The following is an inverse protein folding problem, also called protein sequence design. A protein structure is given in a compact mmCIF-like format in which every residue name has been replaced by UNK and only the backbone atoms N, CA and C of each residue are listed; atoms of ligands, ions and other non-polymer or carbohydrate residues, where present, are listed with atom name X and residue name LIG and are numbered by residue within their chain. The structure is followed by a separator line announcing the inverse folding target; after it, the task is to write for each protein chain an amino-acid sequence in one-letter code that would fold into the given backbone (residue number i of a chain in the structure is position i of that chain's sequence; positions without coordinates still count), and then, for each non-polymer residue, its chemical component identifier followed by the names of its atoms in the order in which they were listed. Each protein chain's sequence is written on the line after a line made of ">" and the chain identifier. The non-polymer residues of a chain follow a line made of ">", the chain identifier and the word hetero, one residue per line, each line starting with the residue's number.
data_IF_049806418824
#
_entry.id   IF_049806418824
#
_cell.length_a   1.000
_cell.length_b   1.000
_cell.length_c   1.000
_cell.angle_alpha   90.00
_cell.angle_beta   90.00
_cell.angle_gamma   90.00
#
_symmetry.space_group_name_H-M   'P 1'
#
loop_
_entity.id
_entity.type
_entity.pdbx_description
1 polymer ?
#
# COMPACT_ATOMS: atom_id res chain seq x y z
N UNK A 1 -30.51 -20.01 2.52
CA UNK A 1 -31.51 -19.24 3.72
C UNK A 1 -30.82 -17.98 3.44
N UNK A 2 -31.59 -16.84 2.78
CA UNK A 2 -31.14 -15.80 2.34
C UNK A 2 -32.89 -15.35 2.66
N UNK A 3 -32.41 -14.73 4.39
CA UNK A 3 -34.38 -14.25 3.97
C UNK A 3 -33.81 -12.85 3.51
N UNK A 4 -35.16 -12.55 3.00
CA UNK A 4 -35.60 -11.20 1.78
C UNK A 4 -34.55 -9.62 2.44
N UNK A 5 -33.76 -9.45 2.49
CA UNK A 5 -33.24 -8.14 2.92
C UNK A 5 -33.80 -6.91 2.02
N UNK A 6 -34.60 -6.30 3.09
CA UNK A 6 -35.82 -5.43 3.02
C UNK A 6 -34.93 -4.21 2.40
N UNK A 7 -35.33 -3.54 1.03
CA UNK A 7 -34.72 -2.16 1.03
C UNK A 7 -34.90 -1.50 2.50
N UNK A 8 -35.27 -1.27 3.28
CA UNK A 8 -35.04 -0.31 4.46
C UNK A 8 -34.18 -1.00 5.29
N UNK A 9 -33.86 -2.31 4.77
CA UNK A 9 -32.24 -2.56 5.57
C UNK A 9 -31.03 -2.26 4.63
N UNK A 10 -31.16 -2.12 3.27
CA UNK A 10 -30.31 -1.77 2.70
C UNK A 10 -29.44 -0.44 2.97
N UNK A 11 -30.65 0.75 2.95
CA UNK A 11 -30.75 2.24 3.04
C UNK A 11 -30.86 2.45 4.67
N UNK A 12 -30.63 1.66 5.45
CA UNK A 12 -30.39 2.07 6.89
C UNK A 12 -29.25 3.10 7.30
N UNK A 13 -27.94 3.70 6.45
CA UNK A 13 -27.12 4.45 6.41
C UNK A 13 -27.35 5.07 5.13
N UNK A 14 -28.57 5.56 4.57
CA UNK A 14 -28.49 6.43 3.76
C UNK A 14 -29.58 7.57 4.98
N UNK A 15 -28.95 8.46 5.67
CA UNK A 15 -29.14 9.21 6.31
C UNK A 15 -30.22 10.02 6.22
N UNK A 16 -31.76 10.40 6.98
CA UNK A 16 -33.00 11.43 6.62
C UNK A 16 -32.17 12.35 6.62
N UNK A 17 -31.72 13.80 5.83
CA UNK A 17 -31.92 15.32 5.38
C UNK A 17 -30.94 15.61 6.88
N UNK A 18 -29.00 15.28 6.75
CA UNK A 18 -28.28 16.27 7.63
C UNK A 18 -27.87 15.97 8.51
N UNK A 19 -27.12 14.57 8.72
CA UNK A 19 -26.66 13.73 10.10
C UNK A 19 -26.21 12.42 9.37
N UNK A 20 -24.89 12.81 9.34
CA UNK A 20 -23.86 11.36 8.73
C UNK A 20 -24.04 11.05 10.07
N UNK A 21 -24.85 9.55 9.34
CA UNK A 21 -25.30 7.88 10.57
C UNK A 21 -23.69 7.89 10.64
N UNK A 22 -22.97 7.25 11.62
CA UNK A 22 -21.41 6.44 12.03
C UNK A 22 -21.78 5.69 11.12
N UNK A 23 -20.86 5.33 9.77
CA UNK A 23 -20.71 4.35 9.50
C UNK A 23 -19.46 3.44 10.03
N UNK A 24 -20.06 2.13 10.61
CA UNK A 24 -19.07 0.96 10.98
C UNK A 24 -18.72 0.04 10.03
N UNK A 25 -17.88 -0.35 10.38
CA UNK A 25 -17.71 -2.11 9.48
C UNK A 25 -18.66 -2.75 8.89
N UNK A 26 -20.11 -2.62 9.37
CA UNK A 26 -21.07 -3.02 8.80
C UNK A 26 -21.61 -2.77 7.80
N UNK A 27 -21.34 -1.33 7.73
CA UNK A 27 -21.77 -0.33 6.34
C UNK A 27 -21.23 -0.67 5.09
N UNK A 28 -22.10 -0.07 4.19
CA UNK A 28 -21.40 0.27 2.75
C UNK A 28 -21.58 1.40 2.47
N UNK A 29 -20.47 1.78 2.49
CA UNK A 29 -20.00 3.63 1.66
C UNK A 29 -20.46 3.61 0.12
N UNK A 30 -19.92 2.63 -0.36
CA UNK A 30 -20.23 1.71 -1.71
C UNK A 30 -19.90 0.06 -1.93
N UNK A 31 -20.84 0.37 -2.93
CA UNK A 31 -21.12 -1.50 -3.27
C UNK A 31 -21.20 -1.42 -4.59
N UNK A 32 -20.67 -2.50 -5.68
CA UNK A 32 -20.45 -3.04 -6.41
C UNK A 32 -20.25 -4.53 -6.77
N UNK A 33 -20.83 -5.33 -7.64
CA UNK A 33 -21.21 -6.03 -8.11
C UNK A 33 -19.73 -6.91 -9.13
N UNK A 34 -19.28 -7.64 -8.73
CA UNK A 34 -17.72 -8.34 -9.16
C UNK A 34 -18.39 -9.14 -10.92
N UNK A 35 -18.05 -8.60 -11.66
CA UNK A 35 -18.75 -9.23 -13.11
C UNK A 35 -18.45 -10.38 -13.47
N UNK A 36 -16.97 -10.97 -12.99
CA UNK A 36 -17.30 -12.71 -12.85
C UNK A 36 -17.73 -13.34 -12.30
N UNK A 37 -17.89 -12.82 -10.88
CA UNK A 37 -18.34 -14.06 -9.82
C UNK A 37 -19.74 -13.59 -9.15
N UNK A 38 -20.36 -12.60 -9.66
CA UNK A 38 -21.12 -11.44 -9.34
C UNK A 38 -21.85 -11.75 -7.72
N UNK A 39 -20.57 -11.96 -6.87
CA UNK A 39 -20.20 -11.47 -5.36
C UNK A 39 -20.11 -10.05 -5.34
N UNK A 40 -21.34 -9.51 -4.05
CA UNK A 40 -21.55 -8.66 -3.43
C UNK A 40 -20.65 -8.31 -2.73
N UNK A 41 -19.47 -6.69 -3.16
CA UNK A 41 -18.44 -6.28 -2.64
C UNK A 41 -19.10 -4.87 -2.21
N UNK A 42 -18.60 -4.66 -0.95
CA UNK A 42 -18.90 -3.81 -0.28
C UNK A 42 -17.77 -2.58 0.27
N UNK A 43 -17.60 -1.58 0.90
CA UNK A 43 -16.42 -0.79 1.47
C UNK A 43 -17.20 0.17 2.24
N UNK A 44 -16.61 -0.18 3.26
CA UNK A 44 -17.25 0.96 4.44
C UNK A 44 -16.17 2.17 4.85
N UNK A 45 -14.97 2.44 4.05
CA UNK A 45 -14.10 3.51 4.52
C UNK A 45 -13.28 3.72 3.03
N UNK A 46 -13.97 2.96 1.76
CA UNK A 46 -13.12 3.37 0.57
C UNK A 46 -14.03 4.14 -0.37
N UNK A 47 -14.26 5.32 -1.30
CA UNK A 47 -15.06 5.73 -2.08
C UNK A 47 -15.03 5.39 -3.04
N UNK A 48 -14.57 3.81 -2.89
CA UNK A 48 -14.42 2.97 -4.61
C UNK A 48 -13.98 1.82 -4.40
N UNK A 49 -14.66 0.41 -4.69
CA UNK A 49 -14.52 -0.86 -4.96
C UNK A 49 -13.68 -0.83 -5.86
N UNK A 50 -12.55 -1.53 -5.02
CA UNK A 50 -11.34 -2.85 -6.07
C UNK A 50 -12.05 -3.57 -6.39
N UNK A 51 -11.44 -4.40 -7.71
CA UNK A 51 -11.80 -5.35 -8.08
C UNK A 51 -11.12 -6.53 -7.86
N UNK A 52 -11.28 -7.62 -6.38
CA UNK A 52 -10.63 -8.46 -5.93
C UNK A 52 -10.40 -9.51 -6.87
N UNK A 53 -8.87 -9.86 -6.93
CA UNK A 53 -9.07 -10.64 -7.58
C UNK A 53 -9.57 -12.43 -7.42
N UNK A 54 -10.32 -12.74 -7.69
CA UNK A 54 -10.58 -14.15 -7.77
C UNK A 54 -10.14 -15.41 -8.22
N UNK A 55 -9.71 -16.62 -7.04
CA UNK A 55 -9.33 -17.53 -8.05
C UNK A 55 -8.37 -17.93 -7.28
N UNK A 56 -8.31 -19.09 -6.86
CA UNK A 56 -7.49 -20.45 -5.74
C UNK A 56 -5.73 -20.07 -6.42
N UNK A 57 -5.43 -19.92 -7.46
CA UNK A 57 -4.29 -20.52 -8.04
C UNK A 57 -4.01 -19.09 -9.04
N UNK A 58 -3.65 -18.71 -9.26
CA UNK A 58 -3.15 -17.41 -9.83
C UNK A 58 -1.66 -17.03 -10.43
N UNK A 59 -1.26 -17.22 -11.71
CA UNK A 59 0.40 -16.98 -11.50
C UNK A 59 0.57 -15.91 -11.53
N UNK A 60 1.73 -15.44 -10.86
CA UNK A 60 2.23 -14.05 -10.67
C UNK A 60 3.23 -13.67 -11.82
N UNK A 61 2.91 -13.03 -12.49
CA UNK A 61 3.97 -12.62 -13.39
C UNK A 61 4.73 -10.75 -13.30
N UNK A 62 5.95 -10.61 -13.21
CA UNK A 62 6.29 -9.51 -13.34
C UNK A 62 6.01 -9.07 -14.87
N UNK A 63 5.55 -7.43 -14.96
CA UNK A 63 5.41 -6.30 -16.09
C UNK A 63 6.52 -5.97 -16.07
N UNK A 64 6.53 -5.26 -17.73
CA UNK A 64 7.33 -4.32 -18.13
C UNK A 64 7.81 -3.41 -17.16
N UNK A 65 6.52 -2.96 -16.54
CA UNK A 65 6.87 -1.39 -15.15
C UNK A 65 7.71 -1.66 -14.24
N UNK A 66 7.88 -3.36 -14.11
CA UNK A 66 9.06 -3.88 -13.02
C UNK A 66 7.62 -4.19 -11.91
N UNK A 67 6.26 -4.25 -12.18
CA UNK A 67 5.25 -4.34 -10.71
C UNK A 67 4.61 -5.99 -11.14
N UNK A 68 3.82 -6.77 -10.27
CA UNK A 68 3.31 -7.94 -10.61
C UNK A 68 1.45 -7.34 -10.71
N UNK A 69 1.60 -6.45 -11.59
CA UNK A 69 -0.67 -5.53 -11.90
C UNK A 69 -1.00 -5.64 -10.83
N UNK A 70 -2.11 -6.48 -10.40
CA UNK A 70 -3.35 -5.92 -9.69
C UNK A 70 -3.11 -7.34 -8.87
N UNK A 71 -1.86 -7.90 -8.69
CA UNK A 71 -1.29 -8.95 -7.33
C UNK A 71 -0.56 -8.11 -6.72
N UNK A 72 0.40 -7.39 -6.67
CA UNK A 72 1.06 -6.11 -6.28
C UNK A 72 0.60 -5.51 -5.10
N UNK A 73 0.64 -6.10 -4.18
CA UNK A 73 0.00 -5.16 -2.41
C UNK A 73 0.44 -3.52 -2.50
N UNK A 74 1.24 -3.19 -2.87
CA UNK A 74 2.22 -2.06 -2.99
C UNK A 74 1.08 -1.00 -4.05
N UNK A 75 0.69 -1.34 -5.08
CA UNK A 75 -0.81 -1.02 -5.80
C UNK A 75 -2.19 -1.06 -5.77
N UNK A 76 -2.39 -2.22 -5.10
CA UNK A 76 -4.05 -2.63 -4.99
C UNK A 76 -4.45 -3.48 -3.77
N UNK A 77 -5.52 -3.61 -3.40
CA UNK A 77 -5.95 -3.64 -1.47
C UNK A 77 -6.05 -5.70 -2.14
N UNK A 78 -5.36 -6.23 -0.99
CA UNK A 78 -5.19 -7.29 -0.92
C UNK A 78 -6.25 -8.41 -0.13
N UNK A 79 -6.42 -9.76 -0.19
CA UNK A 79 -7.33 -10.10 1.04
C UNK A 79 -6.23 -9.91 2.70
N UNK A 80 -7.19 -9.77 3.78
CA UNK A 80 -6.85 -9.45 4.73
C UNK A 80 -5.64 -10.75 4.53
N UNK A 81 -4.75 -10.41 5.66
CA UNK A 81 -3.83 -11.48 6.22
C UNK A 81 -2.91 -11.13 7.28
N UNK A 82 -3.24 -11.80 8.32
CA UNK A 82 -2.91 -12.18 9.28
C UNK A 82 -1.48 -11.56 9.75
N UNK A 83 -0.84 -12.62 8.97
CA UNK A 83 0.51 -12.52 8.97
C UNK A 83 1.49 -11.57 8.37
N UNK A 84 0.53 -10.66 7.77
CA UNK A 84 0.95 -9.55 7.29
C UNK A 84 0.16 -8.23 7.52
N UNK A 85 -0.64 -8.47 8.23
CA UNK A 85 -1.73 -7.18 8.91
C UNK A 85 -0.96 -5.62 8.29
N UNK A 86 0.05 -5.62 8.37
CA UNK A 86 0.63 -4.33 7.56
C UNK A 86 0.13 -3.81 6.50
N UNK A 87 0.19 -5.04 5.53
CA UNK A 87 -0.10 -4.89 4.35
C UNK A 87 -1.57 -3.69 3.75
N UNK A 88 -2.70 -3.51 4.93
CA UNK A 88 -3.63 -2.40 4.79
C UNK A 88 -2.97 -1.16 4.92
N UNK A 89 -1.67 -0.99 5.09
CA UNK A 89 -1.36 0.71 6.00
C UNK A 89 -0.65 1.04 4.79
N UNK A 90 -0.35 0.42 3.61
CA UNK A 90 0.50 1.04 2.49
C UNK A 90 -0.26 2.31 2.63
N UNK A 91 0.37 3.73 2.10
CA UNK A 91 -0.18 4.64 1.13
C UNK A 91 -0.40 4.69 0.15
N UNK A 92 -1.68 5.03 0.01
CA UNK A 92 -2.05 5.46 -1.43
C UNK A 92 -1.08 6.78 -2.22
N UNK A 93 -1.22 7.10 -2.99
CA UNK A 93 -0.66 7.66 -4.24
C UNK A 93 -0.85 9.10 -3.67
N UNK A 94 -0.11 10.10 -3.38
CA UNK A 94 -0.28 11.47 -2.56
C UNK A 94 -0.84 12.34 -4.02
N UNK A 95 -2.24 12.61 -3.79
CA UNK A 95 -2.77 14.00 -4.45
C UNK A 95 -3.35 15.05 -4.15
N UNK A 96 -3.14 15.46 -2.68
CA UNK A 96 -2.95 16.65 -2.44
C UNK A 96 -2.52 16.94 -1.67
N UNK A 97 -1.45 18.52 -1.24
CA UNK A 97 -0.92 18.67 -0.36
C UNK A 97 -0.58 18.75 0.93
N UNK A 98 -1.97 18.34 1.57
CA UNK A 98 -2.38 17.67 3.28
C UNK A 98 -2.08 16.30 2.54
N UNK A 99 -1.33 15.67 2.35
CA UNK A 99 -1.16 14.25 2.44
C UNK A 99 -0.03 14.29 3.08
N UNK A 100 -0.13 12.87 4.24
CA UNK A 100 1.27 12.92 4.78
C UNK A 100 2.49 11.96 4.11
N UNK A 101 2.17 11.75 3.09
CA UNK A 101 3.54 11.69 2.35
C UNK A 101 3.96 12.40 1.12
N UNK A 102 2.93 13.67 1.22
CA UNK A 102 3.52 14.50 -0.06
C UNK A 102 4.61 14.84 -0.77
N UNK A 103 5.71 14.98 0.39
CA UNK A 103 7.09 15.18 0.01
C UNK A 103 7.73 14.11 -0.50
N UNK A 104 7.28 12.96 -0.16
CA UNK A 104 7.90 11.83 -0.51
C UNK A 104 7.36 10.73 -1.86
N UNK A 105 6.28 11.95 -2.67
CA UNK A 105 5.96 11.91 -3.92
C UNK A 105 6.68 10.88 -5.26
N UNK A 106 7.90 10.67 -5.04
CA UNK A 106 8.56 10.93 -6.07
C UNK A 106 8.58 8.90 -5.93
N UNK A 107 8.40 8.42 -4.48
CA UNK A 107 8.21 6.90 -4.69
C UNK A 107 6.65 6.23 -5.06
N UNK A 108 6.07 7.26 -5.77
CA UNK A 108 5.33 7.13 -7.11
C UNK A 108 5.46 7.53 -8.30
N UNK A 109 6.06 7.92 -8.74
CA UNK A 109 7.13 7.94 -9.74
C UNK A 109 7.06 6.79 -10.32
N UNK A 110 6.98 7.36 -12.30
CA UNK A 110 7.20 5.87 -13.32
C UNK A 110 8.83 6.38 -13.43
N UNK A 111 9.41 5.67 -14.22
CA UNK A 111 10.43 5.43 -14.99
C UNK A 111 10.68 5.58 -16.50
N UNK A 112 10.82 6.28 -17.25
CA UNK A 112 10.69 6.33 -18.90
C UNK A 112 12.12 6.73 -19.37
N UNK A 113 12.09 6.63 -20.39
CA UNK A 113 13.45 6.49 -21.32
C UNK A 113 14.51 7.73 -21.04
N UNK A 114 13.72 9.06 -20.66
CA UNK A 114 13.93 10.39 -20.24
C UNK A 114 14.23 10.44 -18.64
N UNK A 115 14.32 9.43 -18.13
CA UNK A 115 14.79 9.42 -16.49
C UNK A 115 16.00 9.15 -16.79
N UNK A 116 16.81 8.41 -18.05
CA UNK A 116 18.06 7.45 -17.88
C UNK A 116 19.28 8.97 -17.95
N UNK A 117 20.45 8.88 -18.34
CA UNK A 117 21.36 8.80 -18.66
C UNK A 117 22.45 7.99 -19.23
N UNK A 118 22.49 7.94 -20.64
CA UNK A 118 22.69 6.57 -21.40
C UNK A 118 24.38 7.22 -21.38
N UNK A 119 24.97 5.61 -20.73
CA UNK A 119 26.64 5.94 -21.23
C UNK A 119 27.14 5.29 -22.20
N UNK A 120 26.23 4.12 -22.91
CA UNK A 120 26.29 3.60 -24.33
C UNK A 120 24.86 3.43 -24.89
N UNK A 121 24.50 4.32 -25.69
CA UNK A 121 23.51 4.24 -26.62
C UNK A 121 23.30 3.13 -27.60
N UNK A 122 24.11 2.33 -27.92
CA UNK A 122 24.29 1.24 -28.83
C UNK A 122 23.58 0.04 -28.29
N UNK A 123 24.16 0.11 -26.59
CA UNK A 123 23.56 -0.89 -25.64
C UNK A 123 21.91 -0.62 -24.94
N UNK A 124 22.23 1.07 -25.27
CA UNK A 124 20.68 1.17 -24.35
C UNK A 124 21.10 1.31 -23.06
N UNK A 125 22.15 1.15 -22.46
CA UNK A 125 22.49 1.21 -21.20
C UNK A 125 23.02 2.26 -20.70
N UNK A 126 22.89 2.39 -19.17
CA UNK A 126 22.81 3.55 -18.88
C UNK A 126 22.45 3.77 -17.28
N UNK A 127 22.18 5.02 -16.43
CA UNK A 127 22.03 5.08 -15.07
C UNK A 127 21.02 6.20 -14.89
N UNK A 128 20.14 6.19 -14.03
CA UNK A 128 19.04 7.00 -13.37
C UNK A 128 19.83 8.46 -13.29
N UNK A 129 19.15 9.44 -13.99
CA UNK A 129 19.63 10.71 -13.71
C UNK A 129 19.77 11.64 -12.28
N UNK A 130 20.68 12.18 -12.14
CA UNK A 130 21.12 12.71 -10.88
C UNK A 130 19.51 13.11 -9.94
N UNK A 131 18.52 13.76 -10.84
CA UNK A 131 17.63 15.04 -10.56
C UNK A 131 16.21 13.30 -10.30
N UNK A 132 16.70 12.25 -10.74
CA UNK A 132 15.55 11.71 -10.58
C UNK A 132 16.08 10.24 -9.32
N UNK A 133 16.92 10.25 -8.79
CA UNK A 133 18.01 10.06 -8.15
C UNK A 133 17.74 10.47 -7.01
N UNK A 134 18.47 11.73 -6.96
CA UNK A 134 18.52 12.29 -5.30
C UNK A 134 16.84 12.88 -4.93
N UNK A 135 15.73 12.37 -5.03
CA UNK A 135 14.96 12.37 -4.62
C UNK A 135 14.69 10.85 -3.81
N UNK A 136 15.15 10.09 -4.44
CA UNK A 136 14.88 8.73 -3.52
C UNK A 136 16.02 8.68 -2.71
N UNK A 137 17.18 8.90 -2.62
CA UNK A 137 17.98 9.26 -2.16
C UNK A 137 17.70 10.01 -0.59
N UNK A 138 17.05 11.04 -0.52
CA UNK A 138 16.53 12.07 0.45
C UNK A 138 15.08 10.75 1.49
N UNK A 139 14.34 10.65 0.44
CA UNK A 139 13.03 9.38 1.24
C UNK A 139 13.78 8.12 2.09
N UNK A 140 14.71 7.21 1.14
CA UNK A 140 15.17 6.25 1.98
C UNK A 140 15.93 6.98 3.04
N UNK A 141 16.87 7.88 2.74
CA UNK A 141 17.46 8.53 4.17
C UNK A 141 16.12 8.61 5.34
N UNK A 142 15.19 9.44 5.33
CA UNK A 142 14.43 10.28 6.10
C UNK A 142 13.61 8.52 6.38
N UNK A 143 13.13 7.32 6.08
CA UNK A 143 12.58 6.12 6.32
C UNK A 143 13.83 5.78 7.26
N UNK A 144 14.90 5.73 6.95
CA UNK A 144 15.94 5.16 7.80
C UNK A 144 16.01 5.76 9.40
N UNK A 145 15.97 6.93 9.47
CA UNK A 145 16.16 8.01 10.23
C UNK A 145 14.76 7.48 10.90
N UNK A 146 13.10 7.56 10.87
CA UNK A 146 12.46 6.40 11.32
C UNK A 146 12.20 5.44 11.80
N UNK A 147 12.38 4.95 11.20
CA UNK A 147 13.44 3.12 11.45
C UNK A 147 14.14 3.36 12.52
N UNK A 148 15.62 3.89 12.90
CA UNK A 148 16.16 3.61 13.54
C UNK A 148 15.36 4.24 15.21
N UNK A 149 14.19 5.53 15.06
CA UNK A 149 13.74 5.96 16.20
C UNK A 149 12.40 5.18 16.75
N UNK A 150 12.27 4.21 15.73
CA UNK A 150 11.54 2.70 16.45
C UNK A 150 12.34 1.93 16.89
N UNK A 151 13.66 1.41 16.25
CA UNK A 151 14.60 0.53 16.76
C UNK A 151 14.50 0.81 18.39
N UNK A 152 15.08 2.10 18.67
CA UNK A 152 14.98 2.42 19.69
C UNK A 152 14.04 2.65 20.83
N UNK A 153 12.88 2.48 20.26
CA UNK A 153 11.53 2.64 21.10
C UNK A 153 11.73 1.25 22.25
N UNK A 154 10.72 1.71 23.69
CA UNK A 154 10.26 0.26 24.74
C UNK A 154 9.47 -0.73 23.89
N UNK A 155 8.50 -0.28 22.66
CA UNK A 155 7.43 -0.91 22.28
C UNK A 155 8.06 -1.39 21.07
N UNK A 156 9.44 -2.37 20.81
CA UNK A 156 9.83 -3.16 19.68
C UNK A 156 9.45 -4.48 19.87
N UNK A 157 8.95 -4.63 18.35
CA UNK A 157 8.89 -6.47 18.02
C UNK A 157 9.62 -6.79 17.29
N UNK A 158 10.02 -7.91 17.62
CA UNK A 158 11.34 -8.60 16.68
C UNK A 158 11.00 -8.88 15.76
N UNK A 159 9.82 -9.39 14.99
CA UNK A 159 9.23 -10.12 13.74
C UNK A 159 9.38 -8.72 12.95
N UNK A 160 8.60 -7.69 12.97
CA UNK A 160 8.36 -6.72 12.70
C UNK A 160 10.29 -5.71 12.62
N UNK A 161 11.25 -5.97 13.26
CA UNK A 161 12.51 -5.40 12.52
C UNK A 161 13.17 -6.81 12.05
N UNK A 162 12.64 -7.33 12.16
CA UNK A 162 13.29 -8.41 10.74
C UNK A 162 13.11 -8.26 9.45
N UNK A 163 11.99 -8.16 9.65
CA UNK A 163 11.42 -7.33 8.51
C UNK A 163 11.79 -5.54 7.76
N UNK A 164 11.77 -5.00 8.77
CA UNK A 164 12.09 -3.79 8.41
C UNK A 164 13.86 -3.77 7.92
N UNK A 165 14.35 -5.15 8.29
CA UNK A 165 15.81 -4.57 7.99
C UNK A 165 16.07 -5.57 6.81
N UNK A 166 15.34 -6.38 6.94
CA UNK A 166 15.05 -6.89 4.86
C UNK A 166 15.06 -6.34 3.42
N UNK A 167 13.69 -4.84 4.23
CA UNK A 167 13.41 -3.98 3.46
C UNK A 167 14.43 -2.99 3.25
N UNK A 168 15.61 -2.24 4.40
CA UNK A 168 16.65 -1.59 4.45
C UNK A 168 17.36 -2.62 3.63
N UNK A 169 18.29 -3.99 3.66
CA UNK A 169 18.95 -4.32 2.53
C UNK A 169 18.61 -4.25 1.15
N UNK A 170 16.96 -4.19 1.41
CA UNK A 170 16.52 -4.17 -0.26
C UNK A 170 17.10 -2.97 -1.05
N UNK A 171 16.24 -2.13 -0.31
CA UNK A 171 16.41 -0.37 -0.53
C UNK A 171 18.17 0.02 -0.72
N UNK A 172 18.97 -0.41 0.14
CA UNK A 172 20.14 -0.10 -0.39
C UNK A 172 20.91 -1.05 -1.18
N UNK A 173 20.40 -1.86 -1.45
CA UNK A 173 21.33 -2.57 -3.04
C UNK A 173 20.28 -2.05 -4.33
N UNK A 174 19.22 -1.59 -4.30
CA UNK A 174 18.36 -1.21 -5.16
C UNK A 174 18.29 0.13 -5.66
N UNK A 175 19.16 0.78 -4.61
CA UNK A 175 18.97 2.44 -4.81
C UNK A 175 20.49 2.34 -5.09
N UNK A 176 21.89 1.50 -4.89
CA UNK A 176 22.72 1.77 -5.46
C UNK A 176 23.03 0.80 -6.74
N UNK A 177 22.37 0.24 -7.25
CA UNK A 177 22.17 -0.29 -8.09
C UNK A 177 21.66 0.97 -9.06
N UNK A 178 20.56 1.41 -9.22
CA UNK A 178 19.53 2.37 -10.10
C UNK A 178 20.64 3.51 -10.03
N UNK A 179 20.96 4.35 -9.17
CA UNK A 179 21.89 5.08 -9.18
C UNK A 179 23.60 5.04 -9.85
N UNK A 180 23.91 3.83 -9.76
CA UNK A 180 26.03 3.59 -9.78
C UNK A 180 25.88 2.66 -10.81
N UNK A 181 24.85 1.76 -11.14
CA UNK A 181 25.48 0.61 -12.35
C UNK A 181 24.71 0.85 -13.53
N UNK A 182 25.59 0.75 -14.78
CA UNK A 182 25.01 0.72 -16.24
C UNK A 182 24.26 0.04 -16.40
N UNK A 183 22.90 -0.07 -16.90
CA UNK A 183 21.70 -1.00 -17.25
C UNK A 183 20.88 -0.75 -18.01
N UNK A 184 20.10 -1.85 -18.44
CA UNK A 184 18.89 -1.50 -19.26
C UNK A 184 17.48 -0.57 -18.59
N UNK A 185 16.89 0.11 -19.39
CA UNK A 185 15.51 0.72 -19.04
C UNK A 185 14.83 -0.46 -17.92
N UNK A 186 14.78 -1.67 -18.42
CA UNK A 186 13.71 -2.86 -17.73
C UNK A 186 14.61 -2.97 -16.56
N UNK A 187 15.88 -3.36 -16.55
CA UNK A 187 16.62 -3.15 -15.42
C UNK A 187 16.39 -2.40 -14.37
N UNK A 188 16.37 -0.86 -14.63
CA UNK A 188 16.33 -0.17 -13.63
C UNK A 188 14.63 0.19 -13.46
N UNK A 189 14.26 0.20 -14.20
CA UNK A 189 12.23 -0.14 -14.21
C UNK A 189 12.16 -1.06 -12.63
N UNK A 190 12.93 -2.23 -12.66
CA UNK A 190 12.70 -3.23 -11.66
C UNK A 190 13.61 -2.98 -10.53
N UNK A 191 14.55 -2.20 -10.62
CA UNK A 191 15.57 -1.81 -9.35
C UNK A 191 14.70 -0.84 -8.87
N UNK A 192 14.03 0.20 -9.53
CA UNK A 192 12.97 1.67 -8.65
C UNK A 192 11.77 0.38 -8.13
N UNK A 193 11.17 -0.08 -9.14
CA UNK A 193 10.19 -0.92 -8.58
C UNK A 193 10.25 -1.73 -7.57
N UNK A 194 11.10 -2.30 -7.19
CA UNK A 194 11.89 -2.69 -5.52
C UNK A 194 12.00 -1.65 -4.56
N UNK A 195 12.51 -0.85 -4.70
CA UNK A 195 12.98 0.01 -3.98
C UNK A 195 11.47 0.53 -3.18
N UNK A 196 10.90 1.26 -4.28
CA UNK A 196 9.24 1.35 -4.40
C UNK A 196 8.25 0.70 -3.17
N UNK A 197 8.66 -0.67 -3.57
CA UNK A 197 7.52 -1.33 -2.97
C UNK A 197 8.64 -1.83 -1.36
N UNK A 198 9.78 -1.58 -1.48
CA UNK A 198 10.58 -1.75 -0.13
C UNK A 198 9.99 -0.75 0.80
N UNK A 199 10.08 0.65 0.24
CA UNK A 199 10.14 1.85 0.97
C UNK A 199 8.52 1.72 1.31
N UNK A 200 7.30 1.52 0.53
CA UNK A 200 5.92 1.40 0.99
C UNK A 200 5.98 0.75 2.24
N UNK A 201 6.76 -0.74 2.12
CA UNK A 201 6.37 -1.84 2.91
C UNK A 201 7.00 -1.25 4.33
N UNK A 202 7.96 -0.77 4.29
CA UNK A 202 8.55 -0.03 5.92
C UNK A 202 7.70 0.91 6.17
N UNK A 203 7.07 1.83 4.95
CA UNK A 203 5.75 2.88 6.07
C UNK A 203 4.85 1.74 6.46
N UNK A 204 4.47 1.08 5.92
CA UNK A 204 3.33 -0.02 6.18
C UNK A 204 3.60 -0.19 7.19
N UNK A 205 4.53 -1.24 7.60
CA UNK A 205 4.90 -1.72 9.03
C UNK A 205 5.37 -0.35 10.27
N UNK A 206 5.79 0.25 9.91
CA UNK A 206 5.86 1.58 10.62
C UNK A 206 4.53 2.49 11.46
N UNK A 207 3.23 2.38 10.27
CA UNK A 207 2.17 3.29 10.76
C UNK A 207 1.46 2.15 11.13
N UNK A 208 1.62 1.42 10.83
CA UNK A 208 0.92 -0.27 11.30
C UNK A 208 1.20 -0.20 13.25
N UNK A 209 2.26 -0.74 13.26
CA UNK A 209 3.19 -0.40 15.08
C UNK A 209 3.00 0.99 15.52
N UNK A 210 2.39 1.98 14.88
CA UNK A 210 2.81 2.86 15.89
C UNK A 210 1.39 3.62 16.26
N UNK A 211 0.23 3.40 14.50
CA UNK A 211 -1.13 4.07 14.56
C UNK A 211 -1.86 2.91 14.99
N UNK A 212 -1.75 1.50 14.71
CA UNK A 212 -3.13 0.11 14.45
C UNK A 212 -2.31 -0.27 14.96
N UNK A 213 -1.62 -1.19 15.50
CA UNK A 213 -1.46 -2.09 16.40
C UNK A 213 -2.06 -1.98 18.04
N UNK A 214 -1.87 -0.94 18.36
CA UNK A 214 -2.58 -0.82 19.88
C UNK A 214 -4.15 -0.65 19.82
N UNK A 215 -4.70 -0.66 18.39
CA UNK A 215 -6.49 -0.90 18.53
C UNK A 215 -6.50 -2.54 17.98
N UNK A 216 -5.97 -3.24 17.31
CA UNK A 216 -6.02 -4.51 16.79
C UNK A 216 -5.77 -5.15 18.52
N UNK A 217 -5.25 -4.85 19.45
CA UNK A 217 -5.16 -5.05 20.94
C UNK A 217 -6.12 -5.00 21.62
N UNK A 218 -7.01 -4.13 20.86
CA UNK A 218 -8.41 -3.59 22.07
C UNK A 218 -7.94 -2.63 23.26
N UNK A 219 -6.70 -2.07 23.36
CA UNK A 219 -5.91 -1.03 24.33
C UNK A 219 -6.74 0.54 23.96
N UNK A 220 -7.42 0.91 22.82
CA UNK A 220 -7.96 2.22 22.82
C UNK A 220 -9.35 2.06 22.34
N UNK A 221 -10.26 3.54 22.63
CA UNK A 221 -11.24 3.88 21.98
C UNK A 221 -11.14 4.12 20.30
N UNK A 222 -12.04 3.61 19.38
CA UNK A 222 -12.34 3.68 18.12
C UNK A 222 -12.42 5.03 17.72
N UNK A 223 -11.13 5.89 18.00
CA UNK A 223 -10.91 7.42 17.31
C UNK A 223 -11.49 6.81 15.51
N UNK A 224 -12.24 7.72 15.16
CA UNK A 224 -12.77 7.83 13.48
C UNK A 224 -10.99 7.76 12.96
N UNK A 225 -10.97 6.56 12.14
CA UNK A 225 -9.41 6.64 11.19
C UNK A 225 -10.08 7.36 10.06
N UNK A 226 -9.11 8.42 9.84
CA UNK A 226 -8.81 9.30 8.46
C UNK A 226 -8.07 7.75 7.58
N UNK A 227 -9.36 6.89 6.95
CA UNK A 227 -8.57 6.20 6.20
C UNK A 227 -8.45 6.48 4.61
N UNK A 228 -8.68 7.56 4.43
CA UNK A 228 -8.64 7.77 3.11
C UNK A 228 -7.29 7.70 2.56
N UNK A 229 -6.03 7.58 2.74
CA UNK A 229 -4.49 8.01 2.19
C UNK A 229 -4.11 6.14 2.23
N UNK A 230 -5.15 5.66 2.47
CA UNK A 230 -4.26 4.03 2.22
C UNK A 230 -5.08 2.93 1.16
N UNK A 231 -3.98 1.90 1.14
CA UNK A 231 -4.68 1.01 -0.10
C UNK A 231 -6.14 0.33 0.32
N UNK A 232 -5.93 -0.09 2.12
CA UNK A 232 -6.89 -1.25 2.63
C UNK A 232 -6.53 -2.75 1.87
N UNK A 233 -7.76 -3.12 2.62
CA UNK A 233 -7.93 -4.91 2.29
C UNK A 233 -9.39 -5.56 1.95
N UNK A 234 -9.45 -6.19 1.92
CA UNK A 234 -10.86 -6.61 2.24
C UNK A 234 -10.98 -8.32 2.82
N UNK A 235 -12.14 -8.30 3.05
CA UNK A 235 -11.84 -9.56 4.13
C UNK A 235 -13.28 -10.53 3.21
N UNK A 236 -12.92 -11.98 3.27
CA UNK A 236 -14.28 -12.64 2.87
C UNK A 236 -15.49 -13.45 3.64
N UNK A 237 -14.91 -12.68 5.30
CA UNK A 237 -16.10 -13.05 6.22
C UNK A 237 -15.93 -12.16 7.31
N UNK A 238 -16.96 -11.96 7.72
CA UNK A 238 -17.53 -11.55 8.83
C UNK A 238 -16.08 -11.46 10.36
N UNK A 239 -15.55 -12.51 10.35
CA UNK A 239 -14.89 -12.84 11.27
C UNK A 239 -13.04 -11.86 11.06
N UNK A 240 -12.82 -12.41 10.05
CA UNK A 240 -11.69 -11.40 9.50
C UNK A 240 -11.86 -9.48 9.69
N UNK A 241 -13.26 -9.34 9.22
CA UNK A 241 -13.76 -7.90 9.25
C UNK A 241 -13.12 -7.57 10.72
N UNK A 242 -13.34 -7.93 11.82
CA UNK A 242 -13.32 -7.82 13.13
C UNK A 242 -12.09 -7.66 13.32
N UNK A 243 -11.31 -8.13 12.78
CA UNK A 243 -9.62 -7.61 13.23
C UNK A 243 -8.54 -7.23 12.30
N UNK A 244 -9.60 -6.05 11.56
CA UNK A 244 -9.07 -5.04 10.81
C UNK A 244 -9.13 -4.04 11.63
#
# INVERSE_FOLDING_TARGET
>A
MLSELSEQTLLKNIPPEGFPAEITYTDGRVASLHPRTHEYITSPNSPFISLPPFGSTRDLYRREDGFYGVEDPALWPQPFNRANAYLPCIPCRPTAQNHPYFDESCIWGKISTESMEYIDRNRREGVLQPAISAPFEHVVKHLRTRTEAYRGSTRKDHDFLALLTEFDNNLTVCLTRISRSPMSLRDIRRGVAELQRSWLYSVAVLDYMEKFRSRTLGKHEREHAEFGNRISAFVWNDRDALEL
#
